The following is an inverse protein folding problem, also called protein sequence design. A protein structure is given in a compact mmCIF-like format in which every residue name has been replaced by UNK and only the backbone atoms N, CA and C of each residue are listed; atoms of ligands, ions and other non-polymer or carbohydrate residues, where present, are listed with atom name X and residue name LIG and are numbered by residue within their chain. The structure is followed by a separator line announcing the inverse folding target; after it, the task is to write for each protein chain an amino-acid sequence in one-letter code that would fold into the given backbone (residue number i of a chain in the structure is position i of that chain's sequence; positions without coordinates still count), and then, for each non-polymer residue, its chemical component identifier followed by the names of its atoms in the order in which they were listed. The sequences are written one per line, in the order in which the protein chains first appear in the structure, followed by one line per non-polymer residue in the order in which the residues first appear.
data_IF_402037774363
#
_entry.id   IF_402037774363
#
_cell.length_a   1.000
_cell.length_b   1.000
_cell.length_c   1.000
_cell.angle_alpha   90.00
_cell.angle_beta   90.00
_cell.angle_gamma   90.00
#
_symmetry.space_group_name_H-M   'P 1'
#
loop_
_entity.id
_entity.type
_entity.pdbx_description
1 polymer ?
#
# COMPACT_ATOMS: atom_id res chain seq x y z
N UNK A 1 6.46 -47.88 -9.22
CA UNK A 1 5.37 -48.01 -10.47
C UNK A 1 5.22 -46.80 -10.71
N UNK A 2 4.79 -46.37 -11.97
CA UNK A 2 4.39 -45.05 -12.66
C UNK A 2 3.29 -44.84 -11.78
N UNK A 3 3.25 -43.43 -11.31
CA UNK A 3 1.46 -43.09 -10.78
C UNK A 3 0.86 -43.25 -11.71
N UNK A 4 -0.15 -43.51 -11.28
CA UNK A 4 -1.71 -44.10 -12.46
C UNK A 4 -2.17 -42.78 -13.00
N UNK A 5 -2.83 -42.70 -14.09
CA UNK A 5 -3.31 -41.32 -14.77
C UNK A 5 -4.63 -40.62 -13.75
N UNK A 6 -5.38 -41.78 -12.72
CA UNK A 6 -5.90 -41.95 -11.76
C UNK A 6 -5.51 -41.35 -10.43
N UNK A 7 -4.35 -41.56 -10.30
CA UNK A 7 -3.74 -41.17 -8.93
C UNK A 7 -3.37 -39.22 -9.26
N UNK A 8 -2.68 -38.94 -10.79
CA UNK A 8 -2.65 -37.94 -11.32
C UNK A 8 -3.87 -37.15 -11.35
N UNK A 9 -4.86 -37.27 -11.64
CA UNK A 9 -6.32 -36.92 -11.42
C UNK A 9 -7.20 -36.20 -10.05
N UNK A 10 -6.53 -37.41 -9.23
CA UNK A 10 -7.59 -37.05 -7.91
C UNK A 10 -6.06 -36.01 -7.00
N UNK A 11 -5.05 -35.74 -7.41
CA UNK A 11 -4.10 -34.80 -6.81
C UNK A 11 -4.71 -33.29 -7.59
N UNK A 12 -5.07 -33.98 -8.63
CA UNK A 12 -5.89 -32.02 -9.09
C UNK A 12 -7.26 -31.56 -8.93
N UNK A 13 -7.80 -32.59 -8.45
CA UNK A 13 -9.22 -32.70 -7.93
C UNK A 13 -9.28 -32.12 -6.45
N UNK A 14 -8.24 -32.38 -5.13
CA UNK A 14 -8.48 -32.79 -4.00
C UNK A 14 -6.87 -32.09 -3.35
N UNK A 15 -6.44 -31.56 -4.60
CA UNK A 15 -5.35 -30.80 -3.84
C UNK A 15 -5.54 -29.91 -3.25
N UNK A 16 -4.39 -29.30 -2.36
CA UNK A 16 -4.95 -28.13 -1.49
C UNK A 16 -5.16 -27.15 -2.26
N UNK A 17 -6.55 -26.74 -2.36
CA UNK A 17 -6.91 -25.60 -3.15
C UNK A 17 -6.75 -24.13 -2.27
N UNK A 18 -5.86 -23.49 -2.93
CA UNK A 18 -4.96 -22.26 -1.91
C UNK A 18 -6.55 -21.58 -1.90
N UNK A 19 -6.95 -21.03 -1.10
CA UNK A 19 -8.13 -20.35 -1.76
C UNK A 19 -7.37 -18.81 -1.40
N UNK A 20 -7.27 -18.41 -2.82
CA UNK A 20 -6.41 -17.32 -2.44
C UNK A 20 -7.28 -15.84 -1.99
N UNK A 21 -6.94 -15.44 -0.86
CA UNK A 21 -7.15 -14.62 0.46
C UNK A 21 -8.71 -14.47 0.30
N UNK A 22 -9.26 -14.97 1.60
CA UNK A 22 -10.55 -14.85 2.15
C UNK A 22 -10.93 -13.10 1.54
N UNK A 23 -12.14 -13.04 0.70
CA UNK A 23 -12.78 -11.68 0.00
C UNK A 23 -12.79 -11.04 1.05
N UNK A 24 -12.67 -10.08 2.05
CA UNK A 24 -13.01 -9.14 2.79
C UNK A 24 -14.37 -8.93 2.46
N UNK A 25 -15.29 -8.58 3.18
CA UNK A 25 -16.66 -8.37 3.00
C UNK A 25 -16.43 -6.79 2.67
N UNK A 26 -17.61 -6.60 1.54
CA UNK A 26 -17.42 -5.43 0.74
C UNK A 26 -17.81 -4.17 1.63
N UNK A 27 -18.86 -4.26 2.74
CA UNK A 27 -19.04 -3.61 3.93
C UNK A 27 -17.72 -3.10 4.35
N UNK A 28 -16.64 -4.10 5.29
CA UNK A 28 -15.81 -3.61 5.80
C UNK A 28 -14.54 -3.02 4.87
N UNK A 29 -14.26 -3.59 4.18
CA UNK A 29 -13.30 -2.62 2.55
C UNK A 29 -13.89 -1.11 2.84
N UNK A 30 -15.39 -0.95 2.60
CA UNK A 30 -16.05 0.40 2.17
C UNK A 30 -15.44 1.35 4.06
N UNK A 31 -15.40 0.81 4.94
CA UNK A 31 -14.78 1.32 6.26
C UNK A 31 -13.30 1.69 5.86
N UNK A 32 -12.55 0.33 5.86
CA UNK A 32 -11.41 0.84 5.37
C UNK A 32 -10.87 1.93 4.40
N UNK A 33 -11.88 1.82 3.03
CA UNK A 33 -11.53 3.17 2.17
C UNK A 33 -11.92 4.67 2.96
N UNK A 34 -12.56 4.26 3.98
CA UNK A 34 -13.24 5.91 4.52
C UNK A 34 -11.84 6.00 5.00
N UNK A 35 -11.64 5.27 6.38
CA UNK A 35 -10.56 5.71 6.96
C UNK A 35 -9.19 5.93 6.26
N UNK A 36 -8.65 5.28 5.38
CA UNK A 36 -7.95 5.31 4.27
C UNK A 36 -8.26 6.89 3.61
N UNK A 37 -8.85 7.10 2.76
CA UNK A 37 -9.35 8.56 2.58
C UNK A 37 -8.92 9.96 3.56
N UNK A 38 -9.31 9.49 4.46
CA UNK A 38 -9.10 10.25 6.35
C UNK A 38 -7.31 10.29 6.33
N UNK A 39 -7.21 9.54 6.22
CA UNK A 39 -5.52 9.27 6.01
C UNK A 39 -4.42 9.81 5.28
N UNK A 40 -5.05 10.12 4.01
CA UNK A 40 -4.82 10.44 2.57
C UNK A 40 -4.63 11.90 2.67
N UNK A 41 -6.02 12.17 3.67
CA UNK A 41 -6.29 13.77 3.43
C UNK A 41 -5.20 14.55 4.78
N UNK A 42 -4.56 13.95 5.65
CA UNK A 42 -3.71 13.98 6.58
C UNK A 42 -2.12 13.88 6.12
N UNK A 43 -1.96 13.22 5.37
CA UNK A 43 -0.69 12.79 4.09
C UNK A 43 -0.69 13.50 3.12
N UNK A 44 -1.54 14.78 2.57
CA UNK A 44 -1.68 15.38 1.93
C UNK A 44 -1.41 16.73 2.22
N UNK A 45 -1.58 16.73 3.74
CA UNK A 45 -1.47 17.95 4.76
C UNK A 45 0.10 17.99 5.39
N UNK A 46 0.52 17.23 5.59
CA UNK A 46 2.06 16.68 5.95
C UNK A 46 2.36 16.99 4.85
N UNK A 47 2.26 15.95 3.67
CA UNK A 47 3.07 16.46 2.52
C UNK A 47 3.02 18.61 2.00
N UNK A 48 2.08 18.76 2.11
CA UNK A 48 1.84 20.35 1.77
C UNK A 48 3.08 21.30 2.90
N UNK A 49 3.05 20.83 4.19
CA UNK A 49 3.78 21.67 5.33
C UNK A 49 5.22 21.09 4.99
N UNK A 50 5.88 20.23 4.49
CA UNK A 50 6.94 19.96 4.29
C UNK A 50 7.65 20.11 3.01
N UNK A 51 6.63 20.67 1.74
CA UNK A 51 7.16 21.25 0.72
C UNK A 51 7.72 22.56 1.26
N UNK A 52 6.47 23.12 1.95
CA UNK A 52 7.01 24.30 2.15
C UNK A 52 8.24 24.61 3.27
N UNK A 53 8.71 23.91 4.22
CA UNK A 53 9.24 23.74 4.86
C UNK A 53 10.99 23.50 4.10
N UNK A 54 10.62 22.48 3.05
CA UNK A 54 11.62 22.06 2.67
C UNK A 54 12.70 23.62 1.45
N UNK A 55 11.28 24.02 0.59
CA UNK A 55 11.12 25.28 -0.09
C UNK A 55 12.14 26.53 0.71
N UNK A 56 11.86 26.32 2.28
CA UNK A 56 12.40 27.38 3.27
C UNK A 56 13.78 27.42 3.27
N UNK A 57 14.35 25.70 3.59
CA UNK A 57 15.47 24.83 3.95
C UNK A 57 16.24 25.64 2.72
N UNK A 58 16.08 25.17 1.08
CA UNK A 58 16.79 24.90 -0.03
C UNK A 58 16.80 26.96 -0.45
N UNK A 59 16.25 27.93 0.20
CA UNK A 59 16.27 29.45 -0.06
C UNK A 59 17.55 29.86 0.93
N UNK A 60 17.87 29.16 2.22
CA UNK A 60 18.34 29.32 3.16
C UNK A 60 20.11 28.81 2.62
N UNK A 61 20.37 27.53 2.21
CA UNK A 61 20.85 26.74 1.97
C UNK A 61 21.33 26.89 0.73
N UNK A 62 21.09 27.74 -0.48
CA UNK A 62 21.51 28.10 -1.60
C UNK A 62 21.02 27.08 -2.45
N UNK A 63 19.69 26.77 -2.22
CA UNK A 63 19.11 25.53 -3.28
C UNK A 63 19.40 24.04 -2.74
N UNK A 64 20.39 23.73 -1.48
CA UNK A 64 20.42 22.82 -1.32
C UNK A 64 19.39 21.70 -0.48
N UNK A 65 18.69 20.87 -1.01
CA UNK A 65 17.73 20.41 -0.16
C UNK A 65 17.86 19.50 1.15
N UNK A 66 16.95 19.25 1.93
CA UNK A 66 17.32 18.39 3.49
C UNK A 66 17.06 16.92 2.73
N UNK A 67 18.36 16.20 2.71
CA UNK A 67 18.41 14.79 2.26
C UNK A 67 17.37 13.76 3.73
N UNK A 68 17.14 14.59 5.08
CA UNK A 68 16.01 13.42 5.67
C UNK A 68 15.06 13.53 4.98
N UNK A 69 14.48 15.18 4.78
CA UNK A 69 13.36 15.56 4.28
C UNK A 69 12.70 15.14 3.08
N UNK A 70 13.70 14.79 1.90
CA UNK A 70 13.42 14.55 1.15
C UNK A 70 13.13 12.90 1.07
N UNK A 71 13.97 12.15 1.91
CA UNK A 71 13.53 10.64 2.11
C UNK A 71 12.26 10.43 2.80
N UNK A 72 12.02 11.26 4.09
CA UNK A 72 10.45 11.25 4.33
C UNK A 72 9.31 11.64 3.00
N UNK A 73 10.06 12.49 2.16
CA UNK A 73 8.61 12.68 0.95
C UNK A 73 8.74 11.33 0.32
N UNK A 74 9.78 10.97 -0.04
CA UNK A 74 9.99 9.65 -1.02
C UNK A 74 9.24 8.36 -0.39
N UNK A 75 9.17 7.95 1.24
CA UNK A 75 8.59 6.91 2.05
C UNK A 75 6.83 7.42 1.98
N UNK A 76 7.01 8.72 2.08
CA UNK A 76 5.29 9.12 1.82
C UNK A 76 4.89 9.31 0.81
N UNK A 77 5.21 9.37 -0.54
CA UNK A 77 5.00 9.15 -2.05
C UNK A 77 4.85 8.06 -1.65
N UNK A 78 5.31 6.64 -1.64
CA UNK A 78 5.44 5.13 -1.51
C UNK A 78 3.71 4.90 -0.91
N UNK A 79 3.76 5.58 0.39
CA UNK A 79 2.65 5.13 0.97
C UNK A 79 1.11 5.50 0.29
N UNK A 80 1.19 6.67 -0.12
CA UNK A 80 0.75 7.31 -1.02
C UNK A 80 -0.07 6.93 -2.36
N UNK A 81 0.80 5.96 -3.05
CA UNK A 81 0.55 5.06 -3.84
C UNK A 81 0.41 3.62 -3.66
N UNK A 82 0.38 3.47 -2.75
CA UNK A 82 -0.31 1.85 -2.08
C UNK A 82 -1.68 2.29 -1.74
N UNK A 83 -1.66 3.21 -1.27
CA UNK A 83 -3.32 3.98 -0.64
C UNK A 83 -4.19 4.02 -1.65
N UNK A 84 -3.89 4.52 -2.60
CA UNK A 84 -4.86 4.84 -4.12
C UNK A 84 -4.98 3.30 -4.75
N UNK A 85 -4.18 2.82 -4.31
CA UNK A 85 -4.43 1.15 -5.27
C UNK A 85 -5.52 0.51 -4.66
N UNK A 86 -5.19 0.64 -3.41
CA UNK A 86 -6.31 0.15 -2.48
C UNK A 86 -7.75 0.72 -2.91
N UNK A 87 -8.11 1.96 -2.43
CA UNK A 87 -8.84 2.85 -2.70
C UNK A 87 -9.86 2.68 -3.71
N UNK A 88 -8.96 2.34 -5.08
CA UNK A 88 -9.48 2.29 -6.96
C UNK A 88 -9.56 0.83 -7.08
N UNK A 89 -9.34 -0.36 -6.01
CA UNK A 89 -9.66 -1.86 -6.04
C UNK A 89 -8.23 -2.34 -7.06
N UNK A 90 -7.19 -1.47 -7.30
CA UNK A 90 -6.07 -1.97 -7.99
C UNK A 90 -5.10 -2.59 -7.35
N UNK A 91 -5.55 -3.20 -5.90
CA UNK A 91 -4.97 -3.87 -4.67
C UNK A 91 -6.10 -4.10 -3.48
N UNK A 92 -6.10 -5.51 -3.12
CA UNK A 92 -6.87 -5.54 -1.69
C UNK A 92 -5.77 -5.59 -0.81
N UNK A 93 -4.27 -5.58 -1.16
CA UNK A 93 -3.33 -5.18 0.30
C UNK A 93 -3.77 -3.35 0.92
N UNK A 94 -4.21 -3.56 1.70
CA UNK A 94 -4.26 -2.35 2.98
C UNK A 94 -2.86 -1.74 3.43
N UNK A 95 -2.61 -0.67 3.18
CA UNK A 95 -1.61 0.11 3.50
C UNK A 95 -1.40 0.36 4.88
N UNK A 96 0.08 0.44 5.12
CA UNK A 96 0.48 1.02 6.37
C UNK A 96 -1.20 1.99 7.33
N UNK A 97 -1.00 1.57 8.34
CA UNK A 97 -0.77 0.66 9.64
C UNK A 97 -0.71 -0.71 9.61
N UNK A 98 -2.11 -1.31 8.64
CA UNK A 98 -1.93 -2.46 8.68
C UNK A 98 -1.11 -3.62 8.09
N UNK A 99 -0.39 -3.25 7.27
CA UNK A 99 0.83 -3.87 6.19
C UNK A 99 2.33 -3.16 6.63
N UNK A 100 3.26 -3.41 6.38
CA UNK A 100 4.38 -2.97 6.15
C UNK A 100 4.68 -1.86 5.76
N UNK A 101 5.37 -0.93 5.47
CA UNK A 101 5.89 0.20 4.60
C UNK A 101 6.72 -0.71 4.10
N UNK A 102 7.02 -0.31 2.54
CA UNK A 102 8.01 -0.95 1.71
C UNK A 102 9.50 0.10 2.19
#
# INVERSE_FOLDING_TARGET
MPATDEDKFEGRMHGPQFDPGERDNLFVRLIYMILIALMISVAQTVLGVATVIQFVIMLVNKGEPNERMAEFGTSLGIWIAKAARFQTGASEVKPWPWTELD
#
